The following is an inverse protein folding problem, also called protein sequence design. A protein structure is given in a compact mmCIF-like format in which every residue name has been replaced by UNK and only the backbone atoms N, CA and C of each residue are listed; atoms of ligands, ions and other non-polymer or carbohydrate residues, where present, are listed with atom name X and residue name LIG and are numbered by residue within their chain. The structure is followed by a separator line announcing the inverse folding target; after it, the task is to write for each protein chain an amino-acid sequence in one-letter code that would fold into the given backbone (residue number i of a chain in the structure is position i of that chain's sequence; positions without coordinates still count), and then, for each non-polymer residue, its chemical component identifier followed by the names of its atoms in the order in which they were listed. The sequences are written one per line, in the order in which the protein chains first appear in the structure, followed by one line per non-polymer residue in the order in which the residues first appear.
data_IF_619417504921
#
_entry.id   IF_619417504921
#
_cell.length_a   1.000
_cell.length_b   1.000
_cell.length_c   1.000
_cell.angle_alpha   90.00
_cell.angle_beta   90.00
_cell.angle_gamma   90.00
#
_symmetry.space_group_name_H-M   'P 1'
#
loop_
_entity.id
_entity.type
_entity.pdbx_description
1 polymer ?
#
# COMPACT_ATOMS: atom_id res chain seq x y z
N UNK A 1 -41.80 -15.17 -3.18
CA UNK A 1 -40.47 -16.03 -3.93
C UNK A 1 -39.58 -15.99 -2.67
N UNK A 2 -39.16 -16.80 -1.57
CA UNK A 2 -38.35 -16.74 -0.54
C UNK A 2 -36.77 -16.95 -1.47
N UNK A 3 -36.52 -15.60 -0.86
CA UNK A 3 -34.51 -15.85 -1.41
C UNK A 3 -34.09 -17.01 -0.35
N UNK A 4 -33.54 -18.04 -1.29
CA UNK A 4 -32.65 -19.19 -0.52
C UNK A 4 -31.31 -18.39 -0.36
N UNK A 5 -30.86 -17.85 0.41
CA UNK A 5 -29.94 -17.30 1.06
C UNK A 5 -29.30 -18.77 1.05
N UNK A 6 -28.51 -18.73 0.62
CA UNK A 6 -27.14 -20.64 0.93
C UNK A 6 -26.03 -19.64 1.51
N UNK A 7 -25.68 -20.68 2.77
CA UNK A 7 -25.06 -20.09 3.82
C UNK A 7 -23.65 -19.84 3.00
N UNK A 8 -22.90 -18.93 3.67
CA UNK A 8 -21.56 -18.03 2.83
C UNK A 8 -21.03 -19.65 3.62
N UNK A 9 -20.67 -20.29 2.96
CA UNK A 9 -19.41 -21.53 3.50
C UNK A 9 -17.51 -20.69 3.52
N UNK A 10 -17.68 -20.66 4.79
CA UNK A 10 -16.38 -19.42 5.40
C UNK A 10 -15.76 -21.09 5.75
N UNK A 11 -14.80 -21.18 4.74
CA UNK A 11 -13.41 -21.72 4.66
C UNK A 11 -12.24 -21.40 5.40
N UNK A 12 -11.91 -21.29 6.84
CA UNK A 12 -11.16 -20.99 7.71
C UNK A 12 -9.38 -20.65 6.99
N UNK A 13 -9.15 -21.74 6.14
CA UNK A 13 -7.67 -21.98 5.66
C UNK A 13 -7.76 -20.83 4.51
N UNK A 14 -8.52 -20.66 3.70
CA UNK A 14 -8.59 -19.86 2.52
C UNK A 14 -8.70 -18.58 2.81
N UNK A 15 -9.43 -18.07 4.11
CA UNK A 15 -9.81 -16.69 5.00
C UNK A 15 -8.15 -16.38 5.54
N UNK A 16 -7.45 -17.44 6.07
CA UNK A 16 -6.01 -17.22 6.57
C UNK A 16 -5.40 -16.86 5.32
N UNK A 17 -5.26 -17.67 4.46
CA UNK A 17 -4.54 -17.13 3.26
C UNK A 17 -4.85 -16.08 2.64
N UNK A 18 -5.94 -15.53 2.51
CA UNK A 18 -6.19 -14.39 1.59
C UNK A 18 -6.00 -12.70 2.67
N UNK A 19 -6.12 -13.70 4.06
CA UNK A 19 -5.33 -12.04 5.21
C UNK A 19 -4.16 -12.01 5.14
N UNK A 20 -3.44 -13.43 5.31
CA UNK A 20 -1.92 -13.24 4.55
C UNK A 20 -1.32 -12.57 3.46
N UNK A 21 -2.22 -12.83 2.57
CA UNK A 21 -1.81 -12.09 0.99
C UNK A 21 -2.00 -10.35 1.06
N UNK A 22 -3.13 -10.30 1.88
CA UNK A 22 -3.32 -8.75 2.12
C UNK A 22 -2.63 -8.07 3.09
N UNK A 23 -2.21 -8.91 4.05
CA UNK A 23 -0.47 -8.66 5.04
C UNK A 23 0.39 -8.22 4.41
N UNK A 24 0.96 -9.23 3.40
CA UNK A 24 2.16 -9.03 2.50
C UNK A 24 2.06 -7.98 1.49
N UNK A 25 0.53 -7.87 0.96
CA UNK A 25 0.52 -6.61 -0.07
C UNK A 25 0.73 -5.64 1.14
N UNK A 26 0.24 -5.21 2.02
CA UNK A 26 0.36 -4.26 3.18
C UNK A 26 1.84 -3.90 3.18
N UNK A 27 2.70 -4.74 3.91
CA UNK A 27 4.38 -4.55 4.27
C UNK A 27 5.02 -3.80 2.72
N UNK A 28 4.75 -4.58 1.46
CA UNK A 28 5.05 -4.07 0.56
C UNK A 28 5.02 -3.11 0.10
N UNK A 29 3.74 -2.36 0.06
CA UNK A 29 3.60 -1.10 -0.16
C UNK A 29 4.26 -0.28 0.87
N UNK A 30 3.75 -0.34 2.14
CA UNK A 30 4.88 0.01 3.51
C UNK A 30 6.22 0.43 3.34
N UNK A 31 6.84 -0.89 2.74
CA UNK A 31 8.27 -0.52 2.60
C UNK A 31 8.80 0.42 1.29
N UNK A 32 7.62 0.33 -0.16
CA UNK A 32 7.89 1.18 -0.68
C UNK A 32 7.77 2.61 -0.54
N UNK A 33 6.99 3.02 0.11
CA UNK A 33 6.87 4.16 0.51
C UNK A 33 8.20 4.63 1.43
N UNK A 34 8.97 3.72 2.17
CA UNK A 34 9.96 3.84 2.76
C UNK A 34 11.01 4.35 1.68
N UNK A 35 11.15 3.94 0.90
CA UNK A 35 12.14 3.44 -0.51
C UNK A 35 12.30 4.78 -1.35
N UNK A 36 10.73 5.14 -1.15
CA UNK A 36 10.62 6.66 -2.05
C UNK A 36 11.01 7.81 -1.36
N UNK A 37 11.02 7.46 0.07
CA UNK A 37 11.47 8.18 0.86
C UNK A 37 12.65 8.61 1.40
N UNK A 38 13.85 7.68 0.88
CA UNK A 38 14.87 7.70 1.09
C UNK A 38 15.53 7.64 -0.46
N UNK A 39 14.67 7.71 -1.62
CA UNK A 39 14.93 8.11 -2.99
C UNK A 39 15.09 9.57 -2.41
N UNK A 40 14.31 10.21 -2.31
CA UNK A 40 13.90 11.60 -2.28
C UNK A 40 14.74 12.47 -1.68
N UNK A 41 14.93 11.90 -0.35
CA UNK A 41 16.16 12.40 0.67
C UNK A 41 17.47 12.23 -0.45
N UNK A 42 18.26 11.45 -0.95
CA UNK A 42 19.15 11.00 -1.82
C UNK A 42 19.10 11.86 -2.64
N UNK A 43 18.60 11.94 -3.75
CA UNK A 43 18.11 13.49 -4.78
C UNK A 43 18.48 14.66 -4.41
N UNK A 44 17.42 15.05 -3.11
CA UNK A 44 17.58 16.34 -2.24
C UNK A 44 19.33 16.59 -2.16
N UNK A 45 20.00 15.65 -1.62
CA UNK A 45 21.13 15.87 -1.06
C UNK A 45 22.14 15.77 -2.43
N UNK A 46 22.09 14.95 -3.11
CA UNK A 46 22.70 15.24 -4.46
C UNK A 46 22.41 16.18 -5.11
N UNK A 47 22.00 17.40 -4.79
CA UNK A 47 21.62 18.74 -5.58
C UNK A 47 20.54 18.15 -6.84
N UNK A 48 19.90 17.39 -6.98
CA UNK A 48 18.90 16.39 -7.95
C UNK A 48 18.31 18.39 -8.87
N UNK A 49 17.76 18.12 -9.65
CA UNK A 49 16.98 18.95 -9.91
C UNK A 49 15.42 19.03 -9.91
N UNK A 50 14.72 20.57 -9.19
CA UNK A 50 13.02 20.84 -8.66
C UNK A 50 12.42 19.48 -9.41
N UNK A 51 12.71 19.65 -10.72
CA UNK A 51 11.55 18.89 -11.77
C UNK A 51 11.62 17.11 -11.38
N UNK A 52 12.94 16.83 -10.69
CA UNK A 52 13.12 15.00 -10.37
C UNK A 52 12.29 15.11 -9.15
N UNK A 53 12.91 15.79 -8.26
CA UNK A 53 12.07 16.05 -7.26
C UNK A 53 10.53 15.86 -6.69
N UNK A 54 10.44 16.71 -7.70
CA UNK A 54 8.50 16.97 -7.74
C UNK A 54 8.47 15.64 -8.09
N UNK A 55 8.98 15.23 -9.39
CA UNK A 55 8.31 13.54 -9.27
C UNK A 55 8.57 12.51 -8.51
N UNK A 56 9.36 12.28 -7.73
CA UNK A 56 9.16 11.31 -6.76
C UNK A 56 8.51 11.94 -5.71
N UNK A 57 8.45 13.47 -5.60
CA UNK A 57 7.58 13.27 -4.46
C UNK A 57 5.72 13.05 -4.80
N UNK A 58 5.45 13.51 -5.81
CA UNK A 58 4.18 12.94 -6.84
C UNK A 58 3.61 11.43 -6.71
N UNK A 59 4.88 10.80 -6.84
CA UNK A 59 4.88 9.19 -6.54
C UNK A 59 4.59 8.86 -5.25
N UNK A 60 5.47 9.32 -4.14
CA UNK A 60 5.28 8.89 -2.83
C UNK A 60 4.16 9.40 -2.41
N UNK A 61 3.37 11.06 -2.95
CA UNK A 61 1.88 11.19 -2.02
C UNK A 61 0.71 10.11 -2.82
N UNK A 62 1.16 10.19 -4.06
CA UNK A 62 -0.09 9.27 -4.52
C UNK A 62 -0.15 7.74 -3.87
N UNK A 63 0.97 7.44 -3.51
CA UNK A 63 0.93 5.74 -2.85
C UNK A 63 0.64 5.94 -1.68
N UNK A 64 1.30 7.08 -0.77
CA UNK A 64 0.57 7.68 0.48
C UNK A 64 -0.82 7.59 0.71
N UNK A 65 -1.48 8.46 0.02
CA UNK A 65 -2.87 8.44 -0.45
C UNK A 65 -4.08 7.26 -0.43
N UNK A 66 -3.30 6.47 -1.35
CA UNK A 66 -3.74 5.01 -1.90
C UNK A 66 -3.47 4.14 -0.22
N UNK A 67 -2.50 3.69 0.26
CA UNK A 67 -1.71 3.23 1.32
C UNK A 67 -2.86 3.76 2.79
N UNK A 68 -3.04 5.07 2.94
CA UNK A 68 -4.41 5.22 3.80
C UNK A 68 -5.50 5.22 3.15
N UNK A 69 -6.25 4.73 1.46
CA UNK A 69 -8.03 4.24 1.79
C UNK A 69 -7.43 2.84 1.83
N UNK A 70 -6.59 2.29 1.77
CA UNK A 70 -6.76 0.69 2.04
C UNK A 70 -6.26 0.52 3.41
N UNK A 71 -6.57 1.14 4.67
CA UNK A 71 -6.22 1.31 5.76
C UNK A 71 -4.49 0.96 6.23
N UNK A 72 -3.93 0.75 5.02
CA UNK A 72 -2.13 0.74 5.65
C UNK A 72 -1.39 1.58 6.50
N UNK A 73 -1.39 1.55 7.26
CA UNK A 73 -0.25 2.61 8.52
C UNK A 73 -1.17 3.37 9.62
N UNK A 74 -2.56 2.65 9.97
CA UNK A 74 -3.30 2.76 11.14
C UNK A 74 -3.01 1.55 11.82
N UNK A 75 -1.81 1.19 12.41
CA UNK A 75 -1.09 0.33 13.77
C UNK A 75 -0.74 1.27 14.76
#
# INVERSE_FOLDING_TARGET
MTTDQQPVEHDPLSEEADLLTIREAQARVTERIRDLRQELQTLRDGGAHPVELEAVRGRLDHLVKAAERLGVGRA
#
